data_IF_766875913793
#
_entry.id   IF_766875913793
#
_cell.length_a   1.000
_cell.length_b   1.000
_cell.length_c   1.000
_cell.angle_alpha   90.00
_cell.angle_beta   90.00
_cell.angle_gamma   90.00
#
_symmetry.space_group_name_H-M   'P 1'
#
loop_
_entity.id
_entity.type
_entity.pdbx_description
1 polymer ?
#
# COMPACT_ATOMS: atom_id res chain seq x y z
N UNK A 1 10.28 18.28 2.01
CA UNK A 1 9.77 17.18 3.68
C UNK A 1 11.10 16.22 3.67
N UNK A 2 11.03 16.43 4.96
CA UNK A 2 12.77 14.93 5.40
C UNK A 2 11.40 13.98 6.18
N UNK A 3 11.80 12.36 5.63
CA UNK A 3 10.99 11.22 5.44
C UNK A 3 12.06 10.09 6.07
N UNK A 4 11.36 9.54 7.08
CA UNK A 4 11.86 7.99 7.84
C UNK A 4 10.76 7.12 6.97
N UNK A 5 11.57 6.58 6.61
CA UNK A 5 10.94 4.76 5.62
C UNK A 5 11.64 3.77 6.59
N UNK A 6 10.77 3.14 7.12
CA UNK A 6 10.74 1.66 7.87
C UNK A 6 10.76 0.43 7.26
N UNK A 7 11.95 -0.31 7.43
CA UNK A 7 10.95 -1.38 6.44
C UNK A 7 11.10 -1.51 5.19
N UNK A 8 12.02 -0.27 4.33
CA UNK A 8 12.40 0.16 3.21
C UNK A 8 11.92 -0.89 1.65
N UNK A 9 12.56 -1.66 1.93
CA UNK A 9 12.73 -2.76 0.88
C UNK A 9 13.59 -1.83 -0.06
N UNK A 10 13.13 -1.80 -1.38
CA UNK A 10 13.25 -1.27 -2.72
C UNK A 10 13.31 0.04 -2.75
N UNK A 11 12.86 0.57 -1.82
CA UNK A 11 12.24 2.69 -1.62
C UNK A 11 11.25 2.53 -2.50
N UNK A 12 10.06 1.74 -2.60
CA UNK A 12 9.05 2.43 -3.29
C UNK A 12 8.20 3.11 -2.83
N UNK A 13 8.58 3.37 -1.61
CA UNK A 13 8.00 4.76 -0.66
C UNK A 13 8.58 6.13 -1.74
N UNK A 14 10.01 6.24 -1.41
CA UNK A 14 10.87 7.35 -2.54
C UNK A 14 10.01 7.81 -3.83
N UNK A 15 9.72 6.17 -4.57
CA UNK A 15 9.24 6.30 -5.42
C UNK A 15 7.70 7.49 -5.76
N UNK A 16 7.20 7.14 -4.73
CA UNK A 16 5.60 7.34 -4.71
C UNK A 16 5.35 8.78 -4.36
N UNK A 17 6.56 8.82 -3.28
CA UNK A 17 6.75 10.54 -2.81
C UNK A 17 7.08 11.49 -4.51
N UNK A 18 8.07 11.00 -4.94
CA UNK A 18 8.15 11.81 -6.38
C UNK A 18 7.31 11.48 -7.40
N UNK A 19 6.40 10.66 -7.27
CA UNK A 19 5.07 10.37 -8.28
C UNK A 19 3.97 11.31 -7.84
N UNK A 20 3.51 11.21 -6.40
CA UNK A 20 2.94 12.52 -5.91
C UNK A 20 2.95 13.84 -5.51
N UNK A 21 4.71 14.34 -6.59
CA UNK A 21 4.91 15.50 -7.05
C UNK A 21 5.48 16.19 -5.26
N UNK A 22 5.86 15.10 -4.09
CA UNK A 22 6.38 15.77 -2.98
C UNK A 22 7.64 15.95 -2.87
N UNK A 23 8.24 16.82 -3.18
CA UNK A 23 9.63 17.22 -3.14
C UNK A 23 10.46 16.60 -1.68
N UNK A 24 11.19 15.50 -1.67
CA UNK A 24 12.47 15.35 -0.73
C UNK A 24 13.81 15.77 -0.51
N UNK A 25 13.73 16.52 0.48
CA UNK A 25 14.68 17.14 0.92
C UNK A 25 16.24 15.86 1.78
N UNK A 26 15.42 14.89 2.75
CA UNK A 26 16.09 14.03 2.92
C UNK A 26 15.56 12.87 3.60
N UNK A 27 15.91 11.79 2.73
CA UNK A 27 15.46 10.49 3.42
C UNK A 27 16.33 9.20 4.29
N UNK A 28 15.76 9.03 5.19
CA UNK A 28 16.29 8.04 6.03
C UNK A 28 15.18 6.43 5.94
N UNK A 29 16.23 5.35 5.05
CA UNK A 29 15.64 4.45 5.21
C UNK A 29 16.26 3.22 6.42
N UNK A 30 15.32 2.81 6.97
CA UNK A 30 16.09 1.53 7.76
C UNK A 30 15.31 -0.07 6.76
N UNK A 31 15.95 -0.36 6.26
CA UNK A 31 16.37 -1.83 5.92
C UNK A 31 17.79 -2.46 6.31
N UNK A 32 17.51 -4.12 6.59
CA UNK A 32 18.69 -4.74 6.71
C UNK A 32 19.06 -5.65 5.51
N UNK A 33 18.03 -5.86 4.44
CA UNK A 33 18.52 -6.61 3.09
C UNK A 33 19.68 -6.09 2.55
N UNK A 34 20.74 -6.32 2.60
CA UNK A 34 21.73 -5.73 1.35
C UNK A 34 21.60 -6.14 0.15
N UNK A 35 20.83 -6.90 -0.81
CA UNK A 35 20.03 -6.78 -2.03
C UNK A 35 18.72 -5.71 -2.22
N UNK A 36 18.35 -5.27 -1.03
CA UNK A 36 16.69 -4.42 -1.08
C UNK A 36 17.63 -2.99 -1.30
N UNK A 37 18.86 -2.87 0.03
CA UNK A 37 19.36 -1.71 -0.39
C UNK A 37 20.34 -1.12 -1.27
N UNK A 38 21.15 -2.49 -1.91
CA UNK A 38 21.99 -2.61 -3.10
C UNK A 38 20.56 -1.93 -4.69
N UNK A 39 19.64 -2.37 -4.86
CA UNK A 39 18.35 -1.98 -5.43
C UNK A 39 18.24 -0.90 -5.36
N UNK A 40 18.31 -0.38 -4.10
CA UNK A 40 17.56 1.35 -3.48
C UNK A 40 18.70 2.57 -3.66
N UNK A 41 19.75 1.96 -3.63
CA UNK A 41 21.03 2.93 -4.16
C UNK A 41 21.23 3.27 -4.95
N UNK A 42 20.95 1.90 -6.25
CA UNK A 42 21.41 1.90 -7.80
C UNK A 42 20.29 3.15 -8.28
N UNK A 43 19.53 3.50 -7.59
CA UNK A 43 18.42 4.69 -8.21
C UNK A 43 18.03 5.59 -7.30
N UNK A 44 18.62 5.48 -5.79
CA UNK A 44 18.79 6.77 -5.32
C UNK A 44 20.05 6.60 -4.48
N UNK A 45 20.61 7.32 -4.85
CA UNK A 45 22.42 7.09 -4.06
C UNK A 45 22.08 8.16 -2.75
N UNK A 46 21.63 9.13 -2.86
CA UNK A 46 21.44 10.01 -1.80
C UNK A 46 20.26 9.61 -0.49
N UNK A 47 19.92 8.36 -0.58
CA UNK A 47 18.91 7.92 0.59
C UNK A 47 19.43 7.51 1.49
N UNK A 48 19.63 8.19 2.94
CA UNK A 48 20.44 7.35 3.87
C UNK A 48 20.31 6.36 4.72
N UNK A 49 21.13 5.37 4.74
CA UNK A 49 21.03 3.91 5.16
C UNK A 49 21.20 3.84 6.97
N UNK A 50 20.09 3.66 7.39
CA UNK A 50 20.29 3.60 8.85
C UNK A 50 20.40 2.20 9.30
N UNK A 51 20.12 1.20 8.66
CA UNK A 51 20.20 0.02 9.66
C UNK A 51 18.89 -0.56 9.96
N UNK A 52 19.16 -1.52 11.24
CA UNK A 52 18.18 -2.14 11.57
C UNK A 52 17.13 -1.59 12.48
N UNK A 53 16.09 -1.48 11.85
CA UNK A 53 15.22 -0.74 12.75
C UNK A 53 15.11 -0.54 14.51
N UNK A 54 15.40 -1.79 15.28
CA UNK A 54 15.83 -2.10 16.45
C UNK A 54 16.99 -1.34 17.23
N UNK A 55 17.46 -0.87 16.60
CA UNK A 55 18.50 0.43 16.66
C UNK A 55 18.05 2.06 17.04
N UNK A 56 16.88 2.36 16.85
CA UNK A 56 16.31 3.07 16.39
C UNK A 56 16.11 4.34 17.40
N UNK A 57 16.53 3.86 18.98
CA UNK A 57 17.01 4.70 19.71
C UNK A 57 18.70 5.02 19.44
N UNK A 58 19.78 4.77 18.75
CA UNK A 58 20.50 5.13 18.40
C UNK A 58 20.93 6.25 17.06
N UNK A 59 20.06 5.97 16.57
CA UNK A 59 20.08 7.01 15.59
C UNK A 59 20.38 8.18 15.43
N UNK A 60 21.33 9.46 14.88
CA UNK A 60 21.82 10.45 15.16
C UNK A 60 20.44 11.00 13.67
N UNK A 61 19.67 11.18 13.69
CA UNK A 61 18.60 11.84 12.92
C UNK A 61 18.19 12.73 13.97
N UNK A 62 17.64 13.88 12.74
CA UNK A 62 17.53 15.35 13.58
C UNK A 62 15.19 15.21 13.09
N UNK A 63 15.32 13.78 14.60
CA UNK A 63 13.93 13.71 14.97
C UNK A 63 12.63 14.81 14.96
N UNK A 64 13.24 16.30 15.30
CA UNK A 64 12.26 17.12 15.71
C UNK A 64 11.64 17.57 14.36
N UNK A 65 12.44 17.59 13.09
CA UNK A 65 12.55 17.89 12.22
C UNK A 65 11.50 16.85 11.02
N UNK A 66 11.56 15.95 11.13
CA UNK A 66 11.10 14.91 10.33
C UNK A 66 9.49 15.02 9.99
N UNK A 67 9.02 14.94 9.05
CA UNK A 67 7.95 15.26 8.64
C UNK A 67 6.80 14.08 8.31
N UNK A 68 7.56 13.13 7.74
CA UNK A 68 6.55 11.60 7.36
C UNK A 68 7.27 10.80 8.18
N UNK A 69 6.79 10.04 8.90
CA UNK A 69 6.84 8.28 9.16
C UNK A 69 6.12 7.46 7.96
N UNK A 70 6.94 5.94 7.71
CA UNK A 70 6.03 5.40 6.29
C UNK A 70 6.66 4.42 7.07
N UNK A 71 6.13 2.93 6.85
CA UNK A 71 6.95 1.72 6.83
C UNK A 71 5.75 0.41 6.61
N UNK A 72 5.99 -0.45 5.27
CA UNK A 72 5.38 -1.98 5.60
C UNK A 72 5.87 -3.04 6.62
N UNK A 73 5.93 -2.91 8.06
CA UNK A 73 5.28 -3.73 8.64
C UNK A 73 5.37 -5.38 8.27
N UNK A 74 6.34 -6.62 9.05
CA UNK A 74 6.58 -7.48 8.20
C UNK A 74 5.23 -8.44 8.39
N UNK A 75 4.83 -8.58 7.65
CA UNK A 75 3.11 -9.64 6.98
C UNK A 75 3.16 -10.97 7.35
N UNK A 76 4.42 -11.41 7.12
CA UNK A 76 4.33 -13.19 7.46
C UNK A 76 3.38 -13.35 8.76
N UNK A 77 3.59 -12.78 9.82
CA UNK A 77 3.12 -13.12 11.07
C UNK A 77 1.65 -12.78 11.34
N UNK A 78 1.02 -12.41 10.06
CA UNK A 78 -0.19 -11.58 9.93
C UNK A 78 -1.20 -12.60 8.96
N UNK A 79 -0.37 -12.63 7.95
CA UNK A 79 -0.52 -13.65 6.27
C UNK A 79 -1.55 -14.45 6.98
N UNK A 80 -2.80 -14.86 6.26
CA UNK A 80 -3.70 -16.34 6.42
C UNK A 80 -2.76 -17.30 5.88
N UNK A 81 -1.64 -17.31 4.69
CA UNK A 81 -0.86 -17.59 4.26
C UNK A 81 0.42 -18.29 5.43
N UNK A 82 0.68 -17.39 6.10
CA UNK A 82 1.59 -17.86 7.33
C UNK A 82 1.10 -18.79 8.35
N UNK A 83 2.11 -18.61 9.12
CA UNK A 83 1.81 -19.64 10.77
C UNK A 83 0.45 -19.06 11.62
N UNK A 84 -0.05 -17.68 11.34
CA UNK A 84 -1.02 -16.69 11.89
C UNK A 84 -0.34 -16.49 13.60
N UNK A 85 0.59 -16.53 13.71
CA UNK A 85 1.33 -16.33 15.05
C UNK A 85 0.96 -15.13 15.67
N UNK A 86 0.67 -13.94 14.65
CA UNK A 86 0.70 -12.68 14.96
C UNK A 86 1.83 -11.99 15.44
N UNK A 87 1.22 -11.54 17.01
CA UNK A 87 2.60 -10.68 17.86
C UNK A 87 3.67 -11.86 18.64
N UNK A 88 2.74 -12.73 18.32
CA UNK A 88 3.97 -13.65 19.06
C UNK A 88 5.13 -14.44 18.71
N UNK A 89 5.02 -14.20 16.85
CA UNK A 89 6.20 -13.74 16.28
C UNK A 89 7.09 -13.32 16.59
N UNK A 90 8.35 -12.94 16.54
CA UNK A 90 9.56 -12.31 16.86
C UNK A 90 9.44 -10.96 15.55
N UNK A 91 8.90 -11.64 14.54
CA UNK A 91 8.71 -10.42 13.43
C UNK A 91 7.43 -9.37 13.37
N UNK A 92 6.52 -9.91 13.74
CA UNK A 92 4.89 -9.81 13.96
C UNK A 92 5.55 -8.44 15.14
N UNK A 93 6.68 -8.58 16.18
CA UNK A 93 6.65 -7.64 17.21
C UNK A 93 7.25 -6.53 16.45
N UNK A 94 8.08 -6.11 15.63
CA UNK A 94 8.84 -5.42 14.83
C UNK A 94 7.35 -4.42 14.43
N UNK A 95 6.55 -4.69 14.71
CA UNK A 95 5.41 -3.14 14.09
C UNK A 95 5.21 -2.29 15.50
N UNK A 96 5.54 -2.77 17.00
CA UNK A 96 6.04 -2.11 18.10
C UNK A 96 7.14 -1.26 17.89
N UNK A 97 8.24 -1.44 17.08
CA UNK A 97 9.02 -0.55 16.81
C UNK A 97 8.50 0.74 16.02
N UNK A 98 7.72 0.25 15.14
CA UNK A 98 6.94 1.05 14.26
C UNK A 98 6.54 2.23 15.29
N UNK A 99 5.20 1.34 15.88
CA UNK A 99 4.22 2.35 16.44
C UNK A 99 5.12 2.98 18.23
N UNK A 100 6.19 2.83 18.69
CA UNK A 100 7.39 3.34 19.25
C UNK A 100 7.74 4.92 18.83
N UNK A 101 8.36 4.58 17.35
CA UNK A 101 8.79 5.85 16.74
C UNK A 101 7.72 6.88 16.37
N UNK A 102 6.47 6.30 15.84
CA UNK A 102 5.48 6.75 15.60
C UNK A 102 5.11 7.50 16.97
N UNK A 103 4.79 7.14 18.18
CA UNK A 103 4.81 7.85 18.96
C UNK A 103 5.78 8.75 19.62
N UNK A 104 7.18 8.10 19.92
CA UNK A 104 8.19 9.27 20.14
C UNK A 104 8.10 10.60 19.32
N UNK A 105 7.66 10.11 17.47
CA UNK A 105 8.03 11.64 16.79
C UNK A 105 6.24 12.57 17.20
N UNK A 106 5.05 11.91 17.17
CA UNK A 106 4.71 12.90 18.09
C UNK A 106 4.67 13.44 18.69
N UNK A 107 5.18 12.81 20.38
CA UNK A 107 5.94 13.77 21.26
C UNK A 107 7.21 15.41 20.57
N UNK A 108 8.11 14.45 19.70
CA UNK A 108 9.21 15.45 19.36
C UNK A 108 8.52 16.72 18.68
N UNK A 109 7.50 16.46 17.12
CA UNK A 109 6.80 17.18 16.31
C UNK A 109 5.64 18.04 17.17
N UNK A 110 5.55 17.77 18.14
CA UNK A 110 4.17 18.36 18.42
C UNK A 110 2.90 17.83 18.18
N UNK A 111 2.70 16.69 17.73
CA UNK A 111 1.86 15.91 16.82
C UNK A 111 1.17 16.15 15.05
N UNK A 112 2.62 17.09 14.67
CA UNK A 112 2.80 17.45 13.19
C UNK A 112 2.93 16.34 12.54
N UNK A 113 3.87 14.96 13.18
CA UNK A 113 4.44 14.44 12.17
C UNK A 113 2.88 13.25 11.16
N UNK A 114 3.07 13.11 10.19
CA UNK A 114 2.72 12.38 8.98
C UNK A 114 3.16 10.91 9.36
N UNK A 115 1.85 9.72 9.09
CA UNK A 115 2.79 8.49 9.38
C UNK A 115 1.84 7.44 8.25
N UNK A 116 2.11 6.82 8.11
CA UNK A 116 1.27 5.46 7.03
C UNK A 116 2.18 4.46 7.47
N UNK A 117 0.97 3.46 8.10
CA UNK A 117 1.71 2.04 8.03
C UNK A 117 0.89 1.12 6.77
N UNK A 118 1.75 0.06 6.63
CA UNK A 118 1.17 -1.18 5.74
C UNK A 118 0.65 -2.01 6.03
N UNK A 119 0.10 -3.03 6.02
CA UNK A 119 -0.12 -4.63 6.04
C UNK A 119 -0.90 -5.40 5.28
N UNK A 120 -0.70 -6.58 5.63
CA UNK A 120 -1.74 -7.46 4.78
C UNK A 120 -2.73 -7.20 5.62
N UNK A 121 -4.39 -7.75 4.45
CA UNK A 121 -5.54 -7.87 5.49
C UNK A 121 -5.28 -9.09 6.58
N UNK A 122 -5.54 -8.94 7.92
CA UNK A 122 -5.51 -10.07 9.00
C UNK A 122 -6.33 -9.98 9.80
N UNK A 123 -6.51 -11.13 10.77
CA UNK A 123 -7.77 -11.13 11.65
C UNK A 123 -8.03 -9.93 12.58
N UNK A 124 -9.04 -9.84 12.74
CA UNK A 124 -9.85 -8.61 13.25
C UNK A 124 -9.28 -8.41 14.52
N UNK A 125 -8.65 -9.13 15.30
CA UNK A 125 -7.99 -8.94 16.42
C UNK A 125 -6.56 -8.71 16.56
N UNK A 126 -5.70 -8.95 15.29
CA UNK A 126 -4.41 -7.82 14.98
C UNK A 126 -4.62 -6.65 14.75
N UNK A 127 -5.78 -6.45 13.81
CA UNK A 127 -5.97 -5.30 13.17
C UNK A 127 -6.72 -4.47 13.93
N UNK A 128 -7.42 -4.47 15.23
CA UNK A 128 -7.62 -3.88 15.95
C UNK A 128 -6.25 -3.16 16.78
N UNK A 129 -5.54 -4.60 17.66
CA UNK A 129 -4.27 -3.79 18.30
C UNK A 129 -3.50 -2.49 17.67
N UNK A 130 -3.60 -2.86 16.28
CA UNK A 130 -2.54 -1.81 15.14
C UNK A 130 -3.42 -0.85 15.39
N UNK A 131 -4.41 -0.64 14.71
CA UNK A 131 -5.64 0.78 15.18
C UNK A 131 -5.51 1.24 16.54
N UNK A 132 -5.82 0.53 17.50
CA UNK A 132 -5.63 0.78 18.86
C UNK A 132 -4.35 1.73 19.34
N UNK A 133 -3.40 1.45 18.69
CA UNK A 133 -1.69 1.56 18.98
C UNK A 133 -1.91 2.87 18.11
N UNK A 134 -2.29 2.75 16.82
CA UNK A 134 -1.44 4.21 15.74
C UNK A 134 -2.71 5.12 16.19
N UNK A 135 -4.18 4.62 16.37
CA UNK A 135 -5.12 5.75 17.01
C UNK A 135 -5.71 6.42 15.57
N UNK A 136 -6.15 5.55 15.08
CA UNK A 136 -6.69 5.50 13.42
C UNK A 136 -6.73 4.53 12.82
N UNK A 137 -8.41 4.73 11.91
CA UNK A 137 -8.78 3.34 11.59
C UNK A 137 -8.09 3.04 9.99
N UNK A 138 -7.74 2.03 9.24
CA UNK A 138 -7.07 1.80 8.25
C UNK A 138 -7.87 1.68 6.95
N UNK A 139 -7.57 2.26 5.70
CA UNK A 139 -8.25 1.88 4.92
C UNK A 139 -7.55 0.69 3.95
N UNK A 140 -8.71 -0.17 3.51
CA UNK A 140 -8.21 -1.06 2.90
C UNK A 140 -8.18 -0.58 1.15
N UNK A 141 -7.54 -1.12 0.23
CA UNK A 141 -7.19 -0.57 -0.76
C UNK A 141 -7.01 -1.71 -1.45
N UNK A 142 -7.75 -2.22 -2.81
CA UNK A 142 -7.13 -3.07 -3.56
C UNK A 142 -6.30 -2.20 -4.93
N UNK A 143 -4.99 -2.93 -5.12
CA UNK A 143 -3.85 -2.55 -6.04
C UNK A 143 -4.71 -2.60 -7.09
N UNK A 144 -5.73 -3.59 -7.90
CA UNK A 144 -6.43 -3.96 -8.50
C UNK A 144 -7.22 -2.55 -9.21
N UNK A 145 -7.17 -1.53 -8.46
CA UNK A 145 -7.67 -0.57 -9.16
C UNK A 145 -6.74 0.91 -10.06
N UNK A 146 -5.25 0.21 -9.42
CA UNK A 146 -4.26 1.50 -10.43
C UNK A 146 -3.45 0.21 -10.95
N UNK A 147 -3.36 -1.13 -10.88
CA UNK A 147 -2.59 -1.95 -11.60
C UNK A 147 -3.62 -3.06 -11.81
N UNK A 148 -2.75 -4.57 -12.85
CA UNK A 148 -2.66 -5.34 -13.25
C UNK A 148 -3.25 -6.62 -12.20
N UNK A 149 -3.26 -6.74 -10.85
CA UNK A 149 -3.20 -7.14 -9.94
C UNK A 149 -3.99 -7.13 -8.68
N UNK A 150 -4.42 -8.40 -8.29
CA UNK A 150 -5.24 -8.01 -7.48
C UNK A 150 -4.87 -8.50 -5.72
N UNK A 151 -4.63 -7.48 -5.30
CA UNK A 151 -3.81 -7.37 -3.72
C UNK A 151 -4.63 -5.95 -2.26
N UNK A 152 -5.10 -7.00 -2.06
CA UNK A 152 -5.72 -6.18 -0.73
C UNK A 152 -5.06 -5.64 0.27
N UNK A 153 -4.51 -4.14 0.89
CA UNK A 153 -3.56 -4.12 1.86
C UNK A 153 -4.71 -3.01 2.85
N UNK A 154 -3.91 -3.22 3.99
CA UNK A 154 -4.34 -2.26 4.93
C UNK A 154 -3.53 -0.67 5.28
N UNK A 155 -4.44 0.48 5.36
CA UNK A 155 -3.50 1.32 5.42
C UNK A 155 -3.62 2.25 6.33
N UNK A 156 -2.86 2.67 7.54
CA UNK A 156 -3.24 3.27 8.76
C UNK A 156 -2.37 4.32 8.28
N UNK A 157 -3.04 5.93 8.10
CA UNK A 157 -2.81 7.21 7.99
C UNK A 157 -3.52 7.83 8.66
N UNK A 158 -2.44 9.03 8.94
CA UNK A 158 -3.08 10.31 10.11
C UNK A 158 -3.53 11.17 8.99
N UNK A 159 -4.07 10.78 7.87
CA UNK A 159 -5.12 12.12 6.98
C UNK A 159 -6.29 11.27 6.47
N UNK A 160 -6.86 11.87 5.70
CA UNK A 160 -7.95 11.48 4.86
C UNK A 160 -7.69 11.00 3.77
N UNK A 161 -8.13 9.92 3.26
CA UNK A 161 -8.20 9.39 1.80
C UNK A 161 -9.53 8.75 1.28
N UNK A 162 -9.08 9.20 -0.05
CA UNK A 162 -10.72 9.15 -0.86
C UNK A 162 -10.08 7.82 -1.73
N UNK A 163 -11.13 6.72 -1.97
CA UNK A 163 -10.21 5.73 -2.69
C UNK A 163 -10.13 6.12 -4.19
N UNK A 164 -9.30 5.02 -4.70
CA UNK A 164 -8.26 5.99 -5.89
C UNK A 164 -9.57 5.71 -7.12
N UNK A 165 -9.76 6.08 -8.14
CA UNK A 165 -10.02 5.68 -9.44
C UNK A 165 -9.70 4.54 -9.90
N UNK A 166 -10.31 3.59 -10.47
CA UNK A 166 -10.42 2.19 -11.11
C UNK A 166 -9.37 2.58 -12.86
N UNK A 167 -8.35 2.63 -12.72
CA UNK A 167 -7.57 3.12 -13.89
C UNK A 167 -8.14 1.71 -15.42
N UNK A 168 -8.66 0.41 -14.65
CA UNK A 168 -8.75 -0.64 -15.74
C UNK A 168 -7.48 -1.25 -16.33
N UNK A 169 -6.68 -1.14 -15.62
CA UNK A 169 -5.43 -2.00 -16.43
C UNK A 169 -5.63 -3.26 -16.09
N UNK A 170 -5.23 -3.98 -17.44
CA UNK A 170 -5.67 -5.23 -17.54
C UNK A 170 -4.37 -6.16 -17.42
N UNK A 171 -4.42 -7.60 -17.41
CA UNK A 171 -3.32 -8.33 -17.13
C UNK A 171 -2.13 -8.35 -18.57
N UNK A 172 -3.21 -8.35 -19.66
CA UNK A 172 -2.83 -8.01 -21.10
C UNK A 172 -1.83 -6.85 -21.55
N UNK A 173 -2.72 -5.76 -20.63
CA UNK A 173 -1.63 -4.93 -20.67
C UNK A 173 0.06 -4.53 -20.13
N UNK A 174 -0.08 -5.24 -19.14
CA UNK A 174 1.56 -5.35 -18.76
C UNK A 174 2.36 -6.57 -18.89
N UNK A 175 1.51 -7.35 -19.92
CA UNK A 175 2.47 -8.69 -20.31
C UNK A 175 3.43 -8.33 -21.71
N UNK A 176 4.65 -8.85 -21.83
CA UNK A 176 5.59 -8.54 -22.25
C UNK A 176 5.52 -9.86 -23.47
N UNK A 177 4.94 -8.92 -24.97
CA UNK A 177 4.58 -9.96 -25.95
C UNK A 177 5.41 -10.54 -26.37
N UNK A 178 6.89 -9.78 -26.62
CA UNK A 178 8.12 -10.71 -27.63
C UNK A 178 9.00 -11.58 -26.94
N UNK A 179 8.96 -11.98 -25.82
CA UNK A 179 9.58 -13.30 -25.16
C UNK A 179 9.47 -14.77 -25.56
N UNK A 180 9.19 -14.64 -26.38
CA UNK A 180 9.01 -16.18 -27.61
C UNK A 180 8.54 -17.06 -26.86
N UNK A 181 6.93 -16.81 -25.95
CA UNK A 181 6.01 -17.35 -25.96
C UNK A 181 4.93 -17.30 -26.74
N UNK A 182 4.99 -17.27 -27.62
CA UNK A 182 3.37 -17.32 -29.08
C UNK A 182 2.50 -18.35 -28.61
N UNK A 183 1.43 -17.71 -27.98
CA UNK A 183 0.53 -18.67 -27.04
C UNK A 183 -0.31 -19.62 -28.50
N UNK A 184 -0.04 -19.03 -29.60
CA UNK A 184 -0.57 -19.98 -30.54
C UNK A 184 -1.80 -19.36 -30.85
N UNK A 185 -3.00 -19.64 -31.93
CA UNK A 185 -4.47 -20.33 -31.78
C UNK A 185 -5.20 -20.21 -30.56
N UNK A 186 -4.80 -19.56 -29.44
CA UNK A 186 -5.10 -20.32 -27.98
C UNK A 186 -6.21 -19.05 -28.04
N UNK A 187 -7.16 -19.12 -27.59
CA UNK A 187 -8.53 -18.26 -27.14
C UNK A 187 -8.06 -17.65 -26.30
N UNK A 188 -7.43 -17.28 -24.97
CA UNK A 188 -7.04 -16.49 -24.35
C UNK A 188 -5.75 -16.75 -23.22
N UNK A 189 -5.34 -15.67 -22.85
CA UNK A 189 -4.26 -15.87 -21.79
C UNK A 189 -5.05 -15.93 -20.57
N UNK A 190 -4.64 -16.86 -19.41
CA UNK A 190 -5.21 -16.72 -18.01
C UNK A 190 -4.00 -16.93 -16.52
N UNK A 191 -4.54 -16.42 -15.77
CA UNK A 191 -3.59 -16.63 -14.41
C UNK A 191 -3.76 -18.29 -14.04
N UNK A 192 -2.24 -18.74 -13.50
CA UNK A 192 -2.16 -20.27 -12.72
C UNK A 192 -1.44 -19.81 -12.16
N UNK A 193 -1.76 -21.29 -10.92
CA UNK A 193 -0.94 -21.10 -9.85
C UNK A 193 -0.17 -22.60 -9.96
N UNK A 194 1.42 -23.12 -9.54
CA UNK A 194 1.84 -24.23 -9.18
C UNK A 194 1.46 -24.74 -8.14
N UNK A 195 0.79 -25.86 -7.79
CA UNK A 195 0.90 -26.14 -6.42
C UNK A 195 0.81 -27.58 -6.44
N UNK A 196 1.45 -27.90 -5.11
CA UNK A 196 1.43 -29.54 -4.87
C UNK A 196 0.35 -30.22 -4.54
N UNK A 197 -0.03 -31.40 -5.14
CA UNK A 197 -1.36 -31.66 -4.63
C UNK A 197 -0.80 -33.72 -4.62
N UNK A 198 -1.98 -34.03 -3.67
CA UNK A 198 -1.68 -35.11 -4.17
C UNK A 198 -3.17 -36.19 -4.79
N UNK A 199 -2.49 -36.77 -5.74
CA UNK A 199 -3.56 -37.05 -6.79
C UNK A 199 -3.08 -38.53 -6.98
N UNK A 200 -4.49 -39.30 -6.88
CA UNK A 200 -4.77 -40.39 -7.02
C UNK A 200 -4.12 -40.97 -8.35
N UNK A 201 -4.58 -42.51 -8.76
CA UNK A 201 -4.49 -43.36 -9.90
C UNK A 201 -5.63 -42.97 -10.54
N UNK A 202 -7.13 -43.21 -9.98
CA UNK A 202 -7.93 -41.97 -10.36
C UNK A 202 -8.43 -40.97 -11.07
N UNK A 203 -7.39 -40.17 -10.61
CA UNK A 203 -6.76 -38.59 -10.86
C UNK A 203 -7.88 -37.48 -10.01
N UNK A 204 -8.47 -37.81 -9.23
CA UNK A 204 -9.08 -37.46 -8.26
C UNK A 204 -8.06 -36.54 -6.84
N UNK A 205 -8.57 -35.77 -6.50
CA UNK A 205 -7.70 -34.87 -5.64
C UNK A 205 -7.60 -36.03 -3.92
N UNK A 206 -6.65 -36.19 -3.56
CA UNK A 206 -6.38 -37.01 -2.22
C UNK A 206 -5.38 -36.57 -1.09
N UNK A 207 -6.09 -35.55 -1.42
CA UNK A 207 -4.50 -34.14 -0.09
C UNK A 207 -4.50 -35.25 1.27
N UNK A 208 -5.69 -35.67 1.63
CA UNK A 208 -5.98 -35.96 2.90
C UNK A 208 -5.54 -37.49 3.02
N UNK A 209 -4.88 -38.30 1.93
CA UNK A 209 -4.01 -39.33 1.88
C UNK A 209 -2.50 -39.27 2.39
N UNK A 210 -1.90 -39.27 2.81
CA UNK A 210 -0.67 -39.22 2.83
C UNK A 210 0.17 -40.28 2.52
N UNK A 211 -0.27 -41.78 1.87
CA UNK A 211 0.53 -42.76 1.41
C UNK A 211 0.28 -42.19 -0.84
N UNK A 212 -0.15 -41.17 -0.80
CA UNK A 212 -0.46 -40.84 -2.33
C UNK A 212 0.61 -39.80 -2.61
N UNK A 213 1.62 -40.06 -3.28
CA UNK A 213 2.83 -39.29 -3.38
C UNK A 213 2.08 -37.08 -4.06
N UNK A 214 2.98 -36.22 -3.72
CA UNK A 214 2.62 -35.53 -4.03
C UNK A 214 3.05 -34.99 -5.63
N UNK A 215 1.80 -34.44 -6.45
CA UNK A 215 2.33 -34.20 -7.70
C UNK A 215 2.10 -32.30 -7.94
N UNK A 216 3.28 -31.97 -8.43
CA UNK A 216 2.61 -30.48 -9.41
C UNK A 216 2.15 -30.29 -10.09
N UNK A 217 0.48 -29.90 -9.76
CA UNK A 217 -0.67 -29.81 -10.55
C UNK A 217 -0.59 -27.98 -11.01
N UNK A 218 -0.59 -27.18 -12.77
CA UNK A 218 -1.24 -26.60 -12.87
C UNK A 218 -2.47 -26.39 -12.91
N UNK A 219 -2.93 -25.20 -11.89
CA UNK A 219 -4.53 -24.72 -11.38
C UNK A 219 -4.43 -23.44 -12.37
N UNK A 220 -5.21 -23.55 -13.33
CA UNK A 220 -5.63 -22.57 -14.06
C UNK A 220 -7.17 -21.65 -13.81
N UNK A 221 -7.34 -20.55 -13.19
CA UNK A 221 -8.59 -20.10 -12.35
C UNK A 221 -9.25 -19.61 -13.83
N UNK A 222 -10.76 -19.49 -13.35
CA UNK A 222 -11.33 -18.97 -14.08
C UNK A 222 -11.75 -17.74 -13.23
N UNK A 223 -11.80 -16.34 -14.10
CA UNK A 223 -12.20 -15.54 -13.91
C UNK A 223 -13.39 -15.26 -13.28
N UNK A 224 -13.51 -15.37 -12.00
CA UNK A 224 -15.12 -14.71 -11.69
C UNK A 224 -16.19 -13.87 -11.77
N UNK A 225 -15.08 -13.09 -12.66
CA UNK A 225 -16.04 -11.98 -13.28
C UNK A 225 -16.05 -12.27 -14.70
N UNK A 226 -17.39 -12.40 -15.64
CA UNK A 226 -17.10 -12.50 -16.74
C UNK A 226 -17.51 -10.92 -18.16
N UNK A 227 -17.41 -9.87 -17.29
CA UNK A 227 -17.36 -9.04 -17.41
C UNK A 227 -15.85 -8.00 -17.14
N UNK A 228 -15.02 -8.42 -16.07
CA UNK A 228 -14.33 -8.09 -15.33
C UNK A 228 -12.82 -8.02 -16.69
N UNK A 229 -11.90 -7.07 -16.25
CA UNK A 229 -10.44 -7.08 -16.70
C UNK A 229 -9.73 -7.62 -16.37
N UNK A 230 -9.27 -8.81 -16.68
CA UNK A 230 -8.06 -9.89 -16.19
C UNK A 230 -7.40 -8.95 -15.41
N UNK A 231 -7.20 -9.56 -14.23
CA UNK A 231 -6.34 -9.39 -13.09
C UNK A 231 -5.27 -10.36 -12.77
N UNK A 232 -3.94 -10.18 -12.10
CA UNK A 232 -3.11 -11.25 -11.78
C UNK A 232 -2.85 -11.46 -10.28
N UNK A 233 -2.86 -12.76 -10.11
CA UNK A 233 -2.81 -13.07 -8.23
C UNK A 233 -1.87 -11.86 -7.94
N UNK A 234 -1.97 -11.54 -6.76
CA UNK A 234 -1.15 -10.78 -5.67
C UNK A 234 0.13 -11.08 -5.83
N UNK A 235 1.02 -10.37 -5.93
CA UNK A 235 2.73 -11.05 -6.03
C UNK A 235 3.09 -11.15 -5.05
N UNK A 236 3.68 -12.60 -4.57
CA UNK A 236 4.12 -12.53 -3.65
C UNK A 236 5.81 -13.53 -3.84
N UNK A 237 6.58 -13.82 -2.78
CA UNK A 237 7.53 -14.12 -2.69
C UNK A 237 8.26 -15.50 -3.98
N UNK A 238 7.28 -16.11 -4.20
CA UNK A 238 7.14 -17.15 -5.05
C UNK A 238 6.71 -17.35 -6.12
N UNK A 239 7.30 -17.73 -7.36
CA UNK A 239 7.43 -17.64 -8.35
C UNK A 239 6.24 -18.29 -8.70
N UNK A 240 5.76 -19.75 -8.53
CA UNK A 240 4.55 -20.43 -8.48
C UNK A 240 3.06 -19.87 -8.73
N UNK A 241 3.37 -18.52 -7.38
CA UNK A 241 1.54 -18.54 -7.27
C UNK A 241 1.47 -17.72 -8.37
N UNK A 242 2.29 -17.19 -9.50
CA UNK A 242 1.58 -16.49 -10.52
C UNK A 242 2.49 -17.22 -12.06
N UNK A 243 1.72 -17.92 -12.50
CA UNK A 243 2.20 -18.57 -13.95
C UNK A 243 1.25 -17.87 -14.63
N UNK A 244 1.47 -17.39 -16.18
CA UNK A 244 0.80 -17.04 -17.04
C UNK A 244 0.74 -18.26 -17.84
N UNK A 245 -0.67 -18.82 -18.21
CA UNK A 245 -1.49 -20.27 -18.75
C UNK A 245 -2.02 -19.79 -19.69
N UNK A 246 -1.50 -20.47 -21.14
CA UNK A 246 -2.64 -20.87 -22.25
C UNK A 246 -3.65 -21.81 -22.19
N UNK A 247 -3.74 -22.58 -21.25
CA UNK A 247 -4.49 -23.29 -20.88
C UNK A 247 -5.67 -22.98 -20.33
N UNK A 248 -7.10 -23.23 -20.30
CA UNK A 248 -8.40 -22.57 -20.36
C UNK A 248 -8.34 -22.99 -18.89
N UNK A 249 -8.90 -22.86 -17.99
CA UNK A 249 -9.66 -22.78 -16.63
C UNK A 249 -9.73 -24.31 -16.51
N UNK A 250 -8.62 -24.22 -15.38
CA UNK A 250 -8.75 -26.34 -15.22
C UNK A 250 -7.76 -26.95 -14.43
N UNK A 251 -7.79 -27.99 -13.83
CA UNK A 251 -6.45 -28.42 -13.09
C UNK A 251 -5.48 -29.28 -13.71
N UNK A 252 -4.73 -29.76 -14.02
CA UNK A 252 -3.42 -30.04 -14.54
C UNK A 252 -2.73 -30.64 -13.84
N UNK A 253 -2.72 -31.80 -13.72
CA UNK A 253 -1.75 -32.79 -13.44
C UNK A 253 -0.43 -32.65 -14.07
N UNK A 254 0.98 -32.79 -13.19
CA UNK A 254 2.14 -32.90 -14.13
C UNK A 254 2.75 -31.44 -14.65
N UNK A 255 2.54 -30.35 -14.18
CA UNK A 255 2.73 -29.25 -14.31
C UNK A 255 3.87 -29.12 -15.09
N UNK A 256 4.92 -29.24 -14.69
CA UNK A 256 6.72 -29.58 -15.66
C UNK A 256 6.41 -30.50 -16.81
N UNK A 257 5.59 -31.11 -17.19
CA UNK A 257 5.80 -32.21 -18.59
C UNK A 257 5.30 -30.63 -19.45
N UNK A 258 4.65 -29.49 -18.90
CA UNK A 258 3.31 -28.85 -19.60
C UNK A 258 4.38 -27.82 -19.51
N UNK A 259 5.59 -27.60 -19.61
CA UNK A 259 6.28 -26.31 -19.89
C UNK A 259 6.25 -25.29 -21.04
N UNK A 260 5.34 -25.71 -22.13
CA UNK A 260 5.12 -25.04 -23.26
C UNK A 260 3.78 -24.52 -23.10
N UNK A 261 3.03 -24.62 -21.94
CA UNK A 261 1.45 -24.69 -21.75
C UNK A 261 1.90 -23.04 -20.81
N UNK A 262 2.92 -22.98 -19.86
CA UNK A 262 2.70 -21.95 -18.98
C UNK A 262 4.09 -21.30 -18.75
N UNK A 263 4.43 -19.99 -18.53
CA UNK A 263 5.62 -19.17 -18.26
C UNK A 263 5.56 -18.55 -16.73
N UNK A 264 6.51 -18.19 -16.33
CA UNK A 264 6.24 -17.28 -15.11
C UNK A 264 6.82 -15.60 -15.46
N UNK A 265 6.46 -15.06 -14.87
CA UNK A 265 6.31 -13.66 -14.87
C UNK A 265 7.67 -13.38 -14.87
N UNK A 266 8.15 -12.44 -16.00
CA UNK A 266 9.24 -11.37 -16.48
C UNK A 266 9.47 -10.60 -15.24
N UNK A 267 10.79 -10.08 -14.59
CA UNK A 267 10.71 -9.11 -13.44
C UNK A 267 10.55 -7.92 -14.19
N UNK A 268 10.24 -7.40 -15.48
CA UNK A 268 9.59 -6.20 -16.13
C UNK A 268 7.77 -6.55 -16.18
N UNK A 269 7.63 -7.67 -15.90
CA UNK A 269 6.08 -7.47 -15.51
C UNK A 269 5.77 -7.69 -14.11
N UNK A 270 6.38 -7.97 -13.25
CA UNK A 270 6.52 -8.17 -12.00
C UNK A 270 6.97 -6.60 -11.50
N UNK A 271 7.28 -5.35 -12.12
CA UNK A 271 7.67 -4.19 -12.08
C UNK A 271 6.34 -3.56 -12.42
N UNK A 272 5.66 -3.90 -13.56
CA UNK A 272 4.60 -3.36 -13.74
C UNK A 272 3.18 -3.49 -13.22
N UNK A 273 3.68 -5.20 -12.61
CA UNK A 273 2.39 -5.53 -11.67
C UNK A 273 2.63 -4.39 -10.30
N UNK A 274 3.65 -3.91 -10.18
CA UNK A 274 4.25 -2.53 -8.78
C UNK A 274 3.88 -1.33 -9.11
N UNK A 275 3.79 -1.36 -10.37
CA UNK A 275 3.73 -0.01 -11.10
C UNK A 275 5.05 0.66 -10.20
N UNK A 276 6.59 -0.01 -10.94
CA UNK A 276 7.76 0.47 -10.90
C UNK A 276 7.95 0.63 -12.05
N UNK A 277 8.78 1.66 -12.84
CA UNK A 277 9.04 1.51 -13.87
C UNK A 277 10.31 -0.18 -14.71
N UNK A 278 10.03 -0.33 -16.17
CA UNK A 278 10.30 -1.88 -16.28
C UNK A 278 11.79 -2.12 -16.08
N UNK A 279 12.68 -0.80 -15.58
CA UNK A 279 14.12 -1.79 -15.54
C UNK A 279 14.18 -1.21 -14.15
N UNK A 280 13.45 -1.20 -13.19
CA UNK A 280 13.64 -0.96 -11.93
C UNK A 280 14.73 -2.27 -11.42
N UNK A 281 14.30 -3.80 -11.41
CA UNK A 281 14.96 -4.83 -11.26
C UNK A 281 15.73 -5.68 -12.36
N UNK A 282 16.24 -4.44 -13.10
CA UNK A 282 17.45 -4.53 -13.89
C UNK A 282 18.46 -5.48 -13.44
N UNK A 283 18.99 -6.80 -13.70
CA UNK A 283 20.09 -7.47 -13.68
C UNK A 283 20.05 -8.33 -12.41
N UNK A 284 18.74 -8.21 -11.54
CA UNK A 284 18.25 -9.23 -10.85
C UNK A 284 17.63 -10.44 -11.10
N UNK A 285 18.41 -11.96 -10.93
CA UNK A 285 17.99 -12.98 -10.99
C UNK A 285 16.41 -12.85 -10.73
N UNK A 286 15.57 -13.38 -11.76
CA UNK A 286 13.75 -13.95 -11.45
C UNK A 286 13.38 -13.92 -10.42
N UNK A 287 14.00 -15.08 -9.75
CA UNK A 287 13.34 -15.77 -8.32
C UNK A 287 13.29 -14.17 -7.05
N UNK A 288 15.02 -13.71 -7.34
CA UNK A 288 14.45 -12.70 -6.25
C UNK A 288 14.37 -11.52 -6.61
N UNK A 289 13.82 -10.91 -8.03
CA UNK A 289 13.31 -9.90 -8.79
C UNK A 289 11.38 -10.11 -8.05
N UNK A 290 11.08 -11.55 -7.95
CA UNK A 290 9.92 -12.28 -7.42
C UNK A 290 9.97 -11.49 -5.96
N UNK A 291 10.66 -11.88 -5.27
CA UNK A 291 11.12 -11.64 -3.96
C UNK A 291 11.15 -10.13 -3.69
N UNK A 292 11.71 -9.15 -4.14
CA UNK A 292 11.67 -7.91 -4.27
C UNK A 292 10.35 -7.47 -4.21
N UNK A 293 9.65 -8.02 -5.57
CA UNK A 293 8.56 -6.91 -5.94
C UNK A 293 7.08 -7.53 -4.95
N UNK A 294 7.22 -8.89 -4.63
CA UNK A 294 6.31 -9.27 -3.60
C UNK A 294 6.47 -8.68 -2.46
N UNK A 295 7.31 -8.14 -1.52
CA UNK A 295 7.72 -8.01 -0.61
C UNK A 295 7.14 -6.26 -0.93
N UNK A 296 7.72 -5.97 -2.12
CA UNK A 296 7.57 -3.95 -1.79
C UNK A 296 5.86 -4.01 -2.46
N UNK A 297 5.60 -2.54 -2.06
CA UNK A 297 4.48 -2.22 -2.05
C UNK A 297 4.00 -1.74 -3.71
N UNK A 298 2.70 -1.70 -3.89
CA UNK A 298 2.44 -0.94 -5.13
C UNK A 298 2.48 0.44 -5.28
N UNK A 299 3.36 1.24 -5.67
CA UNK A 299 3.45 2.84 -6.02
C UNK A 299 2.46 3.40 -6.17
N UNK A 300 1.64 3.07 -6.91
CA UNK A 300 0.58 3.89 -7.33
C UNK A 300 -0.23 4.04 -6.19
N UNK A 301 -0.44 3.16 -5.22
CA UNK A 301 -1.27 3.05 -4.38
C UNK A 301 -0.73 4.21 -3.45
N UNK A 302 0.57 3.73 -3.19
CA UNK A 302 1.74 4.77 -2.26
C UNK A 302 1.39 5.95 -2.80
N UNK A 303 1.61 6.34 -3.68
CA UNK A 303 1.43 7.58 -4.48
C UNK A 303 -0.13 8.40 -3.98
N UNK A 304 -1.25 7.78 -4.77
CA UNK A 304 -2.68 8.28 -4.41
C UNK A 304 -2.74 8.65 -3.12
N UNK A 305 -2.45 7.64 -1.61
CA UNK A 305 -2.16 8.32 -0.49
C UNK A 305 -1.36 9.26 0.03
N UNK A 306 -0.57 9.49 -0.31
CA UNK A 306 0.68 10.85 -0.24
C UNK A 306 -0.10 12.22 -0.98
N UNK A 307 -0.56 11.99 -2.35
CA UNK A 307 -1.40 13.11 -2.86
C UNK A 307 -2.58 13.70 -1.80
N UNK A 308 -3.26 13.17 -1.00
CA UNK A 308 -3.93 13.15 0.22
C UNK A 308 -3.38 13.89 1.17
N UNK A 309 -2.56 14.09 1.02
CA UNK A 309 -1.62 15.09 2.40
C UNK A 309 -1.48 16.34 2.18
N UNK A 310 -1.12 16.83 0.59
CA UNK A 310 -1.44 18.10 -0.16
C UNK A 310 -3.25 19.07 0.39
N UNK A 311 -4.29 17.72 0.16
CA UNK A 311 -5.47 18.35 0.78
C UNK A 311 -5.81 18.42 1.99
N UNK A 312 -4.98 17.96 2.52
CA UNK A 312 -5.07 18.35 3.93
C UNK A 312 -4.65 19.05 4.70
N UNK A 313 -3.56 19.55 4.26
CA UNK A 313 -2.68 21.03 4.51
C UNK A 313 -3.72 22.25 4.14
N UNK A 314 -4.16 22.38 3.02
CA UNK A 314 -4.99 22.83 2.19
C UNK A 314 -6.45 23.38 2.61
N UNK A 315 -6.87 22.06 3.49
CA UNK A 315 -8.28 21.94 4.30
C UNK A 315 -7.58 22.67 6.02
N UNK A 316 -6.44 22.38 6.52
CA UNK A 316 -5.98 22.92 7.61
C UNK A 316 -6.07 24.47 7.85
N UNK A 317 -5.26 24.76 6.37
CA UNK A 317 -5.14 26.06 5.83
C UNK A 317 -6.37 26.84 5.97
N UNK A 318 -7.67 26.66 5.21
CA UNK A 318 -8.87 27.14 5.26
C UNK A 318 -9.53 27.21 6.65
N UNK A 319 -9.27 26.34 7.34
CA UNK A 319 -9.94 25.96 8.60
C UNK A 319 -9.34 27.08 9.43
N UNK A 320 -8.23 27.00 9.44
CA UNK A 320 -7.16 28.08 9.96
C UNK A 320 -7.64 30.25 9.71
N UNK A 321 -7.92 29.79 8.32
CA UNK A 321 -8.61 31.46 7.72
C UNK A 321 -10.35 31.69 7.89
N UNK A 322 -11.11 30.88 8.28
CA UNK A 322 -12.39 30.73 8.50
C UNK A 322 -12.24 30.82 10.30
N UNK A 323 -11.21 30.64 10.65
CA UNK A 323 -11.07 30.79 12.39
C UNK A 323 -10.99 32.38 12.69
N UNK A 324 -9.98 32.46 11.86
CA UNK A 324 -9.36 34.21 11.81
C UNK A 324 -10.72 35.11 11.17
N UNK A 325 -11.25 34.86 10.78
CA UNK A 325 -12.23 35.67 9.75
C UNK A 325 -13.42 35.65 11.00
N UNK A 326 -13.76 34.76 11.36
CA UNK A 326 -14.80 34.58 12.47
C UNK A 326 -14.54 35.15 13.78
N UNK A 327 -12.94 35.28 14.34
CA UNK A 327 -12.77 35.82 15.82
C UNK A 327 -12.59 37.33 15.08
N UNK A 328 -12.45 37.61 13.70
CA UNK A 328 -12.55 38.80 13.17
C UNK A 328 -13.85 39.67 13.24
N UNK A 329 -14.48 39.35 12.43
CA UNK A 329 -16.04 39.50 12.40
C UNK A 329 -16.82 39.19 13.68
N UNK A 330 -16.59 38.52 14.72
CA UNK A 330 -17.07 37.80 16.03
C UNK A 330 -16.73 38.36 17.23
N UNK A 331 -15.22 38.42 16.78
CA UNK A 331 -14.72 39.13 18.22
C UNK A 331 -14.34 40.40 18.88
N UNK A 332 -15.37 41.29 18.73
CA UNK A 332 -15.70 42.35 19.08
C UNK A 332 -16.61 42.83 19.61
N UNK A 333 -17.48 41.70 20.13
CA UNK A 333 -18.28 42.13 21.31
C UNK A 333 -18.18 42.11 22.77
N UNK A 334 -17.29 42.04 23.20
CA UNK A 334 -16.93 41.98 24.76
C UNK A 334 -16.14 43.33 24.87
N UNK A 335 -16.63 44.28 24.85
CA UNK A 335 -16.73 45.44 25.46
C UNK A 335 -18.10 46.38 25.98
N UNK A 336 -18.52 46.20 27.21
CA UNK A 336 -20.02 46.36 27.46
C UNK A 336 -19.90 47.97 28.15
N UNK A 337 -20.83 48.41 26.97
CA UNK A 337 -21.66 49.51 27.53
C UNK A 337 -23.40 48.81 26.80
N UNK A 338 -23.74 48.48 28.43
CA UNK A 338 -25.27 48.71 28.29
C UNK A 338 -26.17 49.66 28.08
N UNK A 339 -26.14 50.25 26.27
CA UNK A 339 -27.39 51.09 25.87
C UNK A 339 -28.09 50.41 25.75
N UNK A 340 -29.32 50.51 26.92
CA UNK A 340 -31.21 50.10 26.61
C UNK A 340 -31.06 50.51 25.43
N UNK A 341 -31.50 50.37 24.13
CA UNK A 341 -32.21 51.09 22.91
C UNK A 341 -33.66 50.90 23.23
N UNK A 342 -34.63 51.93 23.65
CA UNK A 342 -36.01 51.76 23.97
C UNK A 342 -36.90 51.69 22.73
N UNK A 343 -37.38 50.77 21.97
CA UNK A 343 -37.74 49.70 21.01
C UNK A 343 -39.12 50.39 20.89
N UNK A 344 -39.57 51.47 21.63
CA UNK A 344 -40.86 52.46 21.55
C UNK A 344 -40.50 53.85 20.34
N UNK A 345 -39.82 54.07 19.73
CA UNK A 345 -39.46 55.45 18.64
C UNK A 345 -39.56 54.63 17.91
N UNK A 346 -39.19 53.72 17.66
CA UNK A 346 -38.84 53.29 15.73
C UNK A 346 -39.95 52.89 15.45
N UNK A 347 -41.66 52.64 16.13
CA UNK A 347 -42.43 52.18 15.55
C UNK A 347 -43.73 53.75 15.06
N UNK A 348 -43.31 54.16 15.60
CA UNK A 348 -43.88 55.76 15.67
C UNK A 348 -43.47 56.43 14.24
N UNK A 349 -42.31 56.51 13.62
CA UNK A 349 -42.14 56.53 12.73
C UNK A 349 -42.07 56.30 11.36
N UNK A 350 -42.35 55.16 11.42
CA UNK A 350 -42.75 54.55 10.27
C UNK A 350 -44.46 54.32 10.51
N UNK A 351 -45.37 54.94 10.83
CA UNK A 351 -46.64 54.78 10.83
C UNK A 351 -46.93 56.45 10.23
N UNK A 352 -45.80 57.57 10.38
CA UNK A 352 -46.66 58.86 10.36
C UNK A 352 -45.95 58.73 8.42
N UNK A 353 -45.04 57.66 7.99
CA UNK A 353 -45.09 57.74 6.31
C UNK A 353 -45.85 57.60 5.47
N UNK A 354 -47.16 56.70 5.64
CA UNK A 354 -47.77 55.94 5.10
C UNK A 354 -48.93 56.67 5.06
N UNK A 355 -49.53 57.56 5.28
CA UNK A 355 -50.48 59.04 5.35
C UNK A 355 -50.18 60.07 4.99
N UNK A 356 -49.31 60.10 3.82
CA UNK A 356 -49.35 61.85 3.53
C UNK A 356 -49.50 61.06 1.25
#
# INVERSE_FOLDING_TARGET
MKVLSLFDGISCGYLALRRAGIPIDTYYASEIDKTCIKVSQKHFPNIIQLGDVNNWRTWDIPWKDIDLVMGGFCCQSFSSSGKGKGFMDARGRLFFCFSDIVRYLKKETKGKILFLGENVRMRDEHRRVITEELGVEPVEIDSALVSAQTRHRLYWCNWPVEMPKDKHISLDDILEHDKGWNPGAIRGIYIGVIVGRRIGEDGHRKDYDKNVKITQCLEVRKDKNTTSIKKSNCLTTVMKDNVISSLPPGRYPNAFDMKDKFRYLTPVEMCRLQTLPDDYLDGIAPNTAMSLAGNGWTVDVIAHLLRSIERKQMNDIVKEFRKITDELMFGSSETGTNVTCDKHEQNEAIRKSQNS
#
